data_IF_688714365441
#
_entry.id   IF_688714365441
#
_cell.length_a   1.000
_cell.length_b   1.000
_cell.length_c   1.000
_cell.angle_alpha   90.00
_cell.angle_beta   90.00
_cell.angle_gamma   90.00
#
_symmetry.space_group_name_H-M   'P 1'
#
loop_
_entity.id
_entity.type
_entity.pdbx_description
1 polymer ?
#
# COMPACT_ATOMS: atom_id res chain seq x y z
N UNK A 1 18.12 -29.77 -36.26
CA UNK A 1 18.90 -29.58 -34.95
C UNK A 1 19.00 -28.43 -34.33
N UNK A 2 18.12 -27.39 -33.68
CA UNK A 2 18.84 -26.03 -32.81
C UNK A 2 17.90 -25.50 -32.23
N UNK A 3 17.49 -26.45 -31.03
CA UNK A 3 16.39 -26.10 -30.20
C UNK A 3 16.94 -24.30 -29.82
N UNK A 4 16.14 -23.95 -29.73
CA UNK A 4 15.84 -22.14 -29.34
C UNK A 4 15.20 -22.91 -27.36
N UNK A 5 15.93 -22.51 -26.52
CA UNK A 5 15.92 -21.93 -25.15
C UNK A 5 14.98 -21.14 -25.37
N UNK A 6 13.38 -20.80 -24.66
CA UNK A 6 12.65 -20.32 -24.40
C UNK A 6 13.50 -19.80 -22.58
N UNK A 7 13.45 -18.46 -22.39
CA UNK A 7 14.22 -18.31 -21.03
C UNK A 7 12.90 -17.82 -20.97
N UNK A 8 12.27 -18.30 -19.71
CA UNK A 8 11.07 -17.78 -18.87
C UNK A 8 11.52 -16.23 -18.17
N UNK A 9 11.29 -15.31 -18.80
CA UNK A 9 10.48 -13.93 -18.30
C UNK A 9 9.83 -14.33 -17.22
N UNK A 10 10.17 -14.39 -15.53
CA UNK A 10 9.15 -13.81 -14.67
C UNK A 10 9.08 -12.25 -14.31
N UNK A 11 7.74 -12.26 -14.72
CA UNK A 11 7.45 -10.30 -14.14
C UNK A 11 7.18 -10.20 -13.20
N UNK A 12 7.52 -10.10 -12.05
CA UNK A 12 6.80 -9.53 -10.71
C UNK A 12 6.58 -8.66 -11.18
N UNK A 13 5.01 -8.23 -10.84
CA UNK A 13 4.18 -6.86 -10.81
C UNK A 13 4.43 -6.87 -9.17
N UNK A 14 4.71 -5.05 -9.13
CA UNK A 14 4.47 -5.05 -7.86
C UNK A 14 2.80 -4.77 -7.58
N UNK A 15 2.35 -6.24 -7.46
CA UNK A 15 0.89 -7.00 -7.39
C UNK A 15 -0.06 -6.18 -8.74
N UNK A 16 -0.22 -6.88 -9.63
CA UNK A 16 -1.31 -7.89 -9.61
C UNK A 16 -0.80 -9.27 -10.27
N UNK A 17 -0.39 -10.42 -10.12
CA UNK A 17 -0.03 -11.41 -10.07
C UNK A 17 -1.31 -12.57 -10.63
N UNK A 18 -1.73 -12.53 -12.38
CA UNK A 18 -3.36 -13.24 -12.50
C UNK A 18 -2.40 -14.46 -12.49
N UNK A 19 -3.05 -15.36 -12.13
CA UNK A 19 -3.27 -17.41 -12.07
C UNK A 19 -4.09 -17.27 -13.42
N UNK A 20 -3.67 -17.38 -14.67
CA UNK A 20 -4.40 -18.51 -15.12
C UNK A 20 -3.89 -19.88 -15.37
N UNK A 21 -4.42 -20.60 -15.07
CA UNK A 21 -4.94 -22.37 -15.82
C UNK A 21 -6.52 -23.00 -15.34
N UNK A 22 -6.89 -23.27 -16.36
CA UNK A 22 -8.36 -23.73 -16.11
C UNK A 22 -8.73 -25.31 -16.27
N UNK A 23 -9.07 -25.78 -15.69
CA UNK A 23 -9.92 -26.70 -16.11
C UNK A 23 -9.40 -28.64 -15.79
N UNK A 24 -9.99 -28.93 -14.56
CA UNK A 24 -10.65 -30.43 -14.58
C UNK A 24 -11.38 -30.85 -13.52
N UNK A 25 -12.29 -31.51 -14.16
CA UNK A 25 -13.83 -32.33 -12.97
C UNK A 25 -13.64 -32.88 -12.49
N UNK A 26 -15.28 -33.21 -11.26
CA UNK A 26 -14.78 -34.39 -10.42
C UNK A 26 -15.11 -34.05 -8.99
N UNK A 27 -16.76 -34.27 -8.58
CA UNK A 27 -17.78 -34.80 -8.56
C UNK A 27 -18.01 -35.30 -7.17
N UNK A 28 -19.44 -34.66 -7.10
CA UNK A 28 -20.65 -34.94 -5.61
C UNK A 28 -20.08 -35.54 -4.62
N UNK A 29 -20.21 -34.51 -3.61
CA UNK A 29 -21.36 -35.56 -2.27
C UNK A 29 -21.56 -34.53 -1.01
N UNK A 30 -23.05 -34.57 -0.53
CA UNK A 30 -23.34 -33.62 0.14
C UNK A 30 -22.96 -34.63 1.64
N UNK A 31 -23.08 -33.73 2.26
CA UNK A 31 -24.28 -33.99 3.89
C UNK A 31 -24.50 -32.72 4.76
N UNK A 32 -25.53 -33.13 5.03
CA UNK A 32 -26.43 -32.07 6.10
C UNK A 32 -26.16 -32.43 7.43
N UNK A 33 -25.92 -31.64 8.04
CA UNK A 33 -25.75 -31.54 10.04
C UNK A 33 -26.19 -30.61 10.43
N UNK A 34 -27.64 -30.43 10.87
CA UNK A 34 -28.52 -29.32 11.58
C UNK A 34 -27.55 -29.48 13.55
N UNK A 35 -27.90 -28.02 13.81
CA UNK A 35 -28.20 -27.98 15.51
C UNK A 35 -27.27 -28.15 16.56
N UNK A 36 -27.10 -27.51 16.95
CA UNK A 36 -27.52 -27.63 18.57
C UNK A 36 -27.23 -26.29 19.46
N UNK A 37 -28.51 -25.86 19.69
CA UNK A 37 -28.93 -24.65 20.80
C UNK A 37 -27.90 -25.04 22.20
N UNK A 38 -27.30 -23.67 22.82
CA UNK A 38 -27.49 -23.13 24.62
C UNK A 38 -27.33 -22.06 25.26
N UNK A 39 -27.56 -21.41 25.10
CA UNK A 39 -27.94 -20.26 25.66
C UNK A 39 -27.57 -20.78 27.39
N UNK A 40 -26.41 -19.70 27.80
CA UNK A 40 -26.03 -19.51 29.24
C UNK A 40 -25.76 -18.08 30.09
N UNK A 41 -26.70 -17.35 30.19
CA UNK A 41 -26.91 -16.41 30.86
C UNK A 41 -26.18 -16.45 32.08
N UNK A 42 -25.02 -15.81 32.61
CA UNK A 42 -24.78 -15.79 33.89
C UNK A 42 -24.01 -14.41 34.58
N UNK A 43 -24.92 -13.58 35.03
CA UNK A 43 -24.93 -12.05 35.49
C UNK A 43 -24.11 -12.16 36.77
N UNK A 44 -22.97 -11.38 36.96
CA UNK A 44 -22.44 -10.65 38.08
C UNK A 44 -21.12 -10.75 38.22
N UNK A 45 -20.03 -9.91 37.93
CA UNK A 45 -19.01 -9.54 38.93
C UNK A 45 -18.78 -7.90 38.64
N UNK A 46 -19.02 -6.88 39.46
CA UNK A 46 -18.59 -5.55 39.28
C UNK A 46 -16.66 -5.85 39.52
N UNK A 47 -16.02 -5.96 38.72
CA UNK A 47 -14.70 -6.49 38.99
C UNK A 47 -13.96 -4.95 38.48
N UNK A 48 -13.56 -4.44 39.23
CA UNK A 48 -12.57 -2.95 39.56
C UNK A 48 -11.54 -3.35 38.21
N UNK A 49 -11.63 -3.29 36.49
CA UNK A 49 -10.38 -3.04 35.41
C UNK A 49 -9.12 -3.25 36.06
N UNK A 50 -8.25 -4.18 36.17
CA UNK A 50 -7.06 -3.70 36.30
C UNK A 50 -6.31 -2.90 35.06
N UNK A 51 -5.85 -1.89 35.75
CA UNK A 51 -4.94 -0.98 34.75
C UNK A 51 -3.47 -1.54 34.10
N UNK A 52 -4.07 -2.31 33.04
CA UNK A 52 -3.31 -3.11 31.66
C UNK A 52 -2.17 -2.00 31.97
N UNK A 53 -1.11 -1.76 33.06
CA UNK A 53 0.54 -1.35 32.95
C UNK A 53 1.01 -2.42 31.47
N UNK A 54 0.62 -1.46 29.92
CA UNK A 54 1.73 -1.70 29.40
C UNK A 54 3.23 -1.86 29.44
N UNK A 55 3.78 -3.16 29.12
CA UNK A 55 5.03 -3.12 29.79
C UNK A 55 5.89 -1.78 28.98
N UNK A 56 6.79 -0.97 29.80
CA UNK A 56 6.98 0.07 29.39
C UNK A 56 7.79 -0.46 28.13
N UNK A 57 7.71 0.05 27.08
CA UNK A 57 8.33 -0.23 25.89
C UNK A 57 9.73 0.56 25.29
N UNK A 58 10.78 -0.01 25.72
CA UNK A 58 11.69 0.81 25.12
C UNK A 58 11.65 1.45 23.74
N UNK A 59 12.20 2.90 24.23
CA UNK A 59 12.10 4.07 23.00
C UNK A 59 12.11 3.72 21.74
N UNK A 60 11.46 4.03 20.59
CA UNK A 60 11.59 3.55 19.25
C UNK A 60 12.51 4.64 19.12
N UNK A 61 13.56 4.08 19.01
CA UNK A 61 14.77 5.33 18.47
C UNK A 61 14.64 5.68 17.00
N UNK A 62 14.44 7.05 16.51
CA UNK A 62 13.89 7.33 15.68
C UNK A 62 15.56 7.87 14.87
N UNK A 63 15.61 7.14 13.67
CA UNK A 63 16.93 7.62 12.93
C UNK A 63 16.85 8.71 11.79
N UNK A 64 17.49 9.46 11.99
CA UNK A 64 17.34 10.83 11.28
C UNK A 64 18.43 10.97 10.44
N UNK A 65 18.13 11.12 8.85
CA UNK A 65 18.76 11.36 8.20
C UNK A 65 18.52 12.04 6.58
N UNK A 66 19.38 12.34 6.29
CA UNK A 66 19.11 13.55 5.15
C UNK A 66 18.41 12.57 3.76
N UNK A 67 17.38 13.42 2.42
CA UNK A 67 16.90 12.31 1.52
C UNK A 67 17.76 11.38 0.99
N UNK A 68 18.62 11.91 0.26
CA UNK A 68 19.98 10.99 -0.28
C UNK A 68 20.47 9.61 0.62
N UNK A 69 20.21 9.83 1.69
CA UNK A 69 21.05 8.83 2.70
C UNK A 69 19.82 7.93 3.26
N UNK A 70 18.65 7.91 2.60
CA UNK A 70 17.78 7.02 3.26
C UNK A 70 17.62 5.44 2.47
N UNK A 71 18.04 5.23 1.59
CA UNK A 71 18.11 4.01 0.87
C UNK A 71 19.56 3.32 1.53
N UNK A 72 20.52 4.09 1.68
CA UNK A 72 21.54 3.22 2.24
C UNK A 72 21.77 2.71 4.00
N UNK A 73 20.68 4.06 4.61
CA UNK A 73 20.72 3.81 6.00
C UNK A 73 19.21 3.00 6.33
N UNK A 74 18.93 1.95 5.24
CA UNK A 74 17.98 1.22 5.19
C UNK A 74 18.24 -0.83 5.79
N UNK A 75 18.01 -1.09 6.61
CA UNK A 75 18.84 -1.98 7.57
C UNK A 75 18.96 -3.33 6.91
N UNK A 76 19.76 -4.22 6.01
CA UNK A 76 19.99 -5.44 5.23
C UNK A 76 19.06 -6.61 5.85
N UNK A 77 19.55 -6.41 7.31
CA UNK A 77 18.91 -7.73 8.48
C UNK A 77 17.11 -7.80 8.60
N UNK A 78 16.69 -6.97 7.72
CA UNK A 78 15.52 -6.79 8.05
C UNK A 78 14.62 -6.54 9.11
N UNK A 79 15.51 -5.27 10.31
CA UNK A 79 15.10 -5.09 11.42
C UNK A 79 14.06 -4.16 10.96
N UNK A 80 13.15 -3.67 11.61
CA UNK A 80 12.33 -2.13 11.72
C UNK A 80 13.05 -0.97 12.00
N UNK A 81 12.90 -0.42 11.16
CA UNK A 81 13.74 0.75 10.84
C UNK A 81 12.20 2.29 10.91
N UNK A 82 12.49 3.34 11.65
CA UNK A 82 11.62 4.41 11.36
C UNK A 82 13.31 5.46 10.96
N UNK A 83 12.56 6.65 10.13
CA UNK A 83 13.40 7.31 9.69
C UNK A 83 12.79 8.82 9.26
N UNK A 84 13.06 9.71 10.18
CA UNK A 84 12.72 11.02 10.23
C UNK A 84 13.60 12.03 8.65
N UNK A 85 13.23 12.26 8.01
CA UNK A 85 13.99 12.90 6.96
C UNK A 85 14.18 14.24 7.37
N UNK A 86 15.70 14.55 7.30
CA UNK A 86 16.14 16.08 7.93
C UNK A 86 15.79 16.96 7.03
N UNK A 87 16.04 17.05 5.91
CA UNK A 87 16.03 17.99 4.68
C UNK A 87 14.58 18.55 4.08
N UNK A 88 13.64 17.07 4.14
CA UNK A 88 12.54 16.62 3.23
C UNK A 88 11.51 17.01 5.15
N UNK A 89 11.44 17.88 5.53
CA UNK A 89 10.00 18.14 6.48
C UNK A 89 8.85 17.38 6.29
N UNK A 90 8.30 17.06 6.86
CA UNK A 90 6.87 15.88 6.72
C UNK A 90 7.25 14.71 5.89
N UNK A 91 8.83 14.02 5.35
CA UNK A 91 8.60 12.86 5.08
C UNK A 91 9.02 12.30 6.05
N UNK A 92 8.26 11.04 6.79
CA UNK A 92 8.68 10.14 7.34
C UNK A 92 8.85 8.44 6.28
N UNK A 93 9.81 7.72 6.55
CA UNK A 93 10.27 6.56 6.30
C UNK A 93 10.00 5.52 7.29
N UNK A 94 9.37 4.38 7.16
CA UNK A 94 9.01 3.16 8.08
C UNK A 94 9.56 1.53 7.00
N UNK A 95 10.51 1.37 7.78
CA UNK A 95 10.44 -0.44 7.19
C UNK A 95 9.94 -1.36 8.46
N UNK A 96 9.41 -1.93 7.87
CA UNK A 96 8.88 -3.27 8.74
C UNK A 96 9.45 -4.17 8.17
N UNK A 97 9.72 -5.38 9.52
CA UNK A 97 10.48 -6.50 9.23
C UNK A 97 10.60 -7.68 8.06
N UNK A 98 9.08 -7.40 7.62
CA UNK A 98 8.61 -8.55 6.13
C UNK A 98 7.51 -7.82 5.66
N UNK A 99 6.98 -8.57 4.63
CA UNK A 99 5.51 -8.26 3.71
C UNK A 99 4.72 -8.59 4.46
N UNK A 100 4.65 -9.99 5.23
CA UNK A 100 3.85 -10.16 6.07
C UNK A 100 3.33 -9.25 6.98
N UNK A 101 4.68 -8.57 8.06
CA UNK A 101 4.05 -7.51 9.11
C UNK A 101 3.61 -6.54 8.13
N UNK A 102 4.51 -5.84 7.12
CA UNK A 102 3.73 -4.93 6.77
C UNK A 102 2.07 -5.12 6.24
N UNK A 103 1.58 -6.28 5.83
CA UNK A 103 0.26 -6.54 5.76
C UNK A 103 -0.24 -6.53 6.98
N UNK A 104 -0.27 -7.07 7.86
CA UNK A 104 -0.91 -7.12 8.40
C UNK A 104 -0.87 -5.30 9.71
N UNK A 105 -0.19 -4.97 9.59
CA UNK A 105 -0.24 -3.36 9.73
C UNK A 105 -1.42 -2.37 8.77
N UNK A 106 -1.17 -2.45 7.52
CA UNK A 106 -1.87 -1.77 6.15
C UNK A 106 -3.05 -2.40 5.60
N UNK A 107 -3.11 -3.51 5.62
CA UNK A 107 -4.02 -4.36 4.71
C UNK A 107 -5.41 -3.40 4.81
N UNK A 108 -5.91 -3.45 5.81
CA UNK A 108 -7.32 -2.43 6.01
C UNK A 108 -6.92 -0.71 5.70
N UNK A 109 -6.05 -0.05 5.96
CA UNK A 109 -5.80 0.98 5.24
C UNK A 109 -5.70 1.04 4.03
N UNK A 110 -5.23 -0.09 3.39
CA UNK A 110 -5.01 0.00 1.54
C UNK A 110 -6.14 -0.21 1.11
N UNK A 111 -7.00 -0.93 1.92
CA UNK A 111 -8.41 -1.25 1.82
C UNK A 111 -9.28 -0.63 1.88
N UNK A 112 -9.42 0.89 2.43
CA UNK A 112 -10.20 2.02 2.60
C UNK A 112 -9.60 3.16 1.61
N UNK A 113 -8.47 2.91 1.28
CA UNK A 113 -8.11 4.33 0.51
C UNK A 113 -7.87 3.91 -1.10
N UNK A 114 -7.08 2.86 -1.22
CA UNK A 114 -6.96 2.30 -2.86
C UNK A 114 -7.48 0.94 -3.19
N UNK A 115 -8.12 0.29 -2.84
CA UNK A 115 -8.69 -0.72 -3.52
C UNK A 115 -9.87 -0.17 -4.12
N UNK A 116 -10.02 -0.50 -5.37
CA UNK A 116 -11.54 -0.62 -5.91
C UNK A 116 -12.98 -0.91 -5.29
N UNK A 117 -12.59 -2.10 -5.09
CA UNK A 117 -13.92 -2.98 -4.96
C UNK A 117 -13.64 -3.16 -3.46
N UNK A 118 -13.02 -2.13 -2.59
CA UNK A 118 -13.36 -2.08 -1.39
C UNK A 118 -14.67 -0.29 -0.71
N UNK A 119 -14.90 -0.79 0.16
CA UNK A 119 -15.42 0.26 0.41
C UNK A 119 -14.54 1.19 1.20
N UNK A 120 -15.00 2.86 0.78
CA UNK A 120 -13.98 4.18 1.05
C UNK A 120 -14.79 4.50 2.12
N UNK A 121 -15.74 4.09 2.73
CA UNK A 121 -16.65 5.13 3.84
C UNK A 121 -16.52 4.65 4.99
N UNK A 122 -16.06 3.17 5.11
CA UNK A 122 -15.74 2.37 6.44
C UNK A 122 -14.45 1.63 6.32
N UNK A 123 -14.21 1.52 7.62
CA UNK A 123 -13.41 0.56 7.79
C UNK A 123 -13.66 -0.86 7.60
N UNK A 124 -13.20 -1.98 6.97
CA UNK A 124 -13.51 -2.83 6.65
C UNK A 124 -13.44 -3.96 7.51
N UNK A 125 -14.05 -4.96 8.24
CA UNK A 125 -13.86 -6.08 8.50
C UNK A 125 -12.53 -7.35 8.30
N UNK A 126 -11.84 -7.68 9.11
CA UNK A 126 -10.83 -8.88 8.41
C UNK A 126 -11.28 -10.23 8.18
N UNK A 127 -12.72 -10.79 8.31
CA UNK A 127 -13.37 -11.51 7.87
C UNK A 127 -13.28 -11.48 6.41
N UNK A 128 -14.20 -9.73 6.10
CA UNK A 128 -14.22 -9.41 4.93
C UNK A 128 -13.42 -9.44 3.82
N UNK A 129 -11.83 -9.08 4.16
CA UNK A 129 -10.70 -8.41 3.96
C UNK A 129 -10.09 -10.44 3.35
N UNK A 130 -9.92 -11.26 4.52
CA UNK A 130 -9.87 -12.89 4.05
C UNK A 130 -10.58 -13.24 3.04
N UNK A 131 -12.36 -12.92 3.18
CA UNK A 131 -13.01 -13.48 2.05
C UNK A 131 -12.74 -12.73 0.49
N UNK A 132 -12.37 -11.45 0.31
CA UNK A 132 -12.07 -10.89 -0.87
C UNK A 132 -10.22 -11.63 -1.14
N UNK A 133 -9.40 -11.86 -0.47
CA UNK A 133 -8.14 -11.94 -0.75
C UNK A 133 -8.20 -13.77 -1.45
N UNK A 134 -9.07 -14.44 -0.66
CA UNK A 134 -9.18 -15.52 -1.22
C UNK A 134 -10.26 -16.01 -2.67
N UNK A 135 -11.15 -14.79 -2.93
CA UNK A 135 -11.53 -15.05 -4.16
C UNK A 135 -10.62 -14.25 -5.14
N UNK A 136 -9.84 -13.36 -4.95
CA UNK A 136 -8.85 -12.83 -6.16
C UNK A 136 -8.03 -13.65 -5.93
N UNK A 137 -7.91 -14.70 -5.23
CA UNK A 137 -6.43 -15.49 -5.49
C UNK A 137 -5.21 -14.75 -4.77
N UNK A 138 -5.77 -13.49 -4.23
CA UNK A 138 -4.46 -12.82 -3.63
C UNK A 138 -4.07 -12.97 -1.82
N UNK A 139 -2.94 -13.10 -1.89
CA UNK A 139 -2.21 -12.86 0.04
C UNK A 139 -2.43 -11.33 0.38
N UNK A 140 -3.17 -10.54 1.08
CA UNK A 140 -3.18 -9.20 1.74
C UNK A 140 -2.28 -8.93 1.80
N UNK A 141 -1.21 -9.45 2.23
CA UNK A 141 0.38 -8.92 2.13
C UNK A 141 0.86 -8.43 0.63
N UNK A 142 0.44 -9.13 0.11
CA UNK A 142 1.04 -8.66 -1.59
C UNK A 142 0.58 -7.09 -1.55
N UNK A 143 -1.19 -7.34 -1.35
CA UNK A 143 -1.33 -5.93 -1.35
C UNK A 143 -0.38 -4.54 -0.89
N UNK A 144 0.49 -5.00 -0.21
CA UNK A 144 1.25 -3.73 0.81
C UNK A 144 2.64 -3.69 0.27
N UNK A 145 2.90 -4.07 -0.65
CA UNK A 145 4.63 -3.89 -1.03
C UNK A 145 5.21 -2.66 -0.63
N UNK A 146 4.60 -1.51 -0.91
CA UNK A 146 4.61 -0.33 -0.86
C UNK A 146 3.22 0.15 -0.66
N UNK A 147 3.55 1.43 0.48
CA UNK A 147 2.70 2.04 0.64
C UNK A 147 2.98 3.64 1.10
N UNK A 148 2.14 4.23 0.79
CA UNK A 148 2.04 5.42 1.21
C UNK A 148 0.83 6.24 2.26
N UNK A 149 1.03 7.55 3.18
CA UNK A 149 0.07 7.67 3.84
C UNK A 149 0.03 8.87 4.22
N UNK A 150 -0.48 9.88 3.88
CA UNK A 150 -0.36 11.30 4.80
C UNK A 150 -1.09 10.66 6.27
N UNK A 151 -0.69 12.22 7.05
CA UNK A 151 -0.63 11.59 8.45
C UNK A 151 -2.26 11.90 9.09
N UNK A 152 -2.77 12.58 7.70
CA UNK A 152 -4.83 12.76 7.83
C UNK A 152 -5.05 11.93 7.63
N UNK A 153 -4.93 10.55 6.56
CA UNK A 153 -5.47 9.81 5.86
C UNK A 153 -5.50 8.09 7.31
N UNK A 154 -4.41 8.33 7.71
CA UNK A 154 -4.05 7.32 8.95
C UNK A 154 -4.88 7.50 10.26
N UNK A 155 -4.84 9.05 10.63
CA UNK A 155 -5.69 9.54 11.48
C UNK A 155 -7.44 9.24 10.77
N UNK A 156 -7.69 9.50 9.94
CA UNK A 156 -9.18 9.18 9.36
C UNK A 156 -9.15 7.57 9.73
N UNK A 157 -8.53 6.86 9.53
CA UNK A 157 -8.41 5.29 9.02
C UNK A 157 -8.94 4.42 10.97
N UNK A 158 -8.27 5.38 11.85
CA UNK A 158 -8.03 5.05 13.14
C UNK A 158 -9.72 5.94 13.92
N UNK A 159 -9.59 6.64 13.74
CA UNK A 159 -11.02 7.51 14.27
C UNK A 159 -12.08 6.47 13.30
N UNK A 160 -11.88 6.51 11.96
CA UNK A 160 -13.54 5.71 11.38
C UNK A 160 -13.77 4.01 11.90
N UNK A 161 -12.76 3.95 12.52
CA UNK A 161 -12.74 2.56 12.86
C UNK A 161 -13.08 2.54 14.36
N UNK A 162 -12.76 3.91 14.99
CA UNK A 162 -13.50 3.53 16.65
C UNK A 162 -14.95 4.24 16.41
N UNK A 163 -15.46 5.18 14.84
CA UNK A 163 -16.69 5.27 15.14
C UNK A 163 -17.38 4.06 15.07
N UNK A 164 -16.97 3.26 14.42
CA UNK A 164 -17.68 1.62 14.24
C UNK A 164 -17.82 0.74 15.35
N UNK A 165 -17.06 0.92 16.16
CA UNK A 165 -16.70 0.34 17.45
C UNK A 165 -16.05 -0.49 17.11
N UNK A 166 -14.78 -0.96 15.42
CA UNK A 166 -14.32 -1.93 15.45
C UNK A 166 -13.00 -1.94 16.23
N UNK A 167 -12.76 -3.27 16.34
CA UNK A 167 -11.53 -3.95 16.92
C UNK A 167 -10.22 -3.08 16.44
N UNK A 168 -9.19 -2.89 17.02
CA UNK A 168 -7.73 -3.14 16.08
C UNK A 168 -7.36 -4.14 16.34
N UNK A 169 -6.93 -4.95 15.27
CA UNK A 169 -5.62 -5.86 15.62
C UNK A 169 -4.64 -5.57 16.12
N UNK A 170 -4.12 -6.35 17.13
CA UNK A 170 -2.53 -6.48 17.34
C UNK A 170 -1.40 -5.32 16.89
N UNK A 171 -1.73 -5.35 15.51
CA UNK A 171 -0.32 -4.85 14.60
C UNK A 171 -0.63 -3.52 14.12
N UNK A 172 -2.38 -3.54 14.05
CA UNK A 172 -2.89 -1.98 13.99
C UNK A 172 -2.76 -1.12 15.30
N UNK A 173 -2.79 -1.89 16.52
CA UNK A 173 -2.66 -1.10 17.81
C UNK A 173 -0.88 -0.94 17.98
N UNK A 174 0.08 -1.69 17.39
CA UNK A 174 0.78 -1.77 17.44
C UNK A 174 1.13 -0.33 16.70
N UNK A 175 0.72 -0.49 15.43
CA UNK A 175 1.03 0.78 14.52
C UNK A 175 0.53 2.02 15.09
N UNK A 176 -1.00 2.27 15.33
CA UNK A 176 -1.25 3.51 16.65
C UNK A 176 -0.35 3.96 17.20
N UNK A 177 0.22 2.87 18.08
CA UNK A 177 1.34 3.49 19.41
C UNK A 177 2.41 3.77 18.87
N UNK A 178 2.70 3.35 17.62
CA UNK A 178 4.11 4.08 16.98
C UNK A 178 4.22 5.20 16.72
N UNK A 179 3.31 5.67 15.45
CA UNK A 179 2.29 6.86 14.96
C UNK A 179 2.22 7.88 16.07
N UNK A 180 1.91 7.27 17.35
CA UNK A 180 2.30 8.09 18.70
C UNK A 180 2.99 8.73 19.09
N UNK A 181 3.59 7.55 19.03
CA UNK A 181 5.23 7.91 19.92
C UNK A 181 5.90 8.33 18.97
N UNK A 182 6.09 8.53 17.86
CA UNK A 182 6.71 9.35 16.81
C UNK A 182 5.95 10.94 16.14
N UNK A 183 4.92 11.02 17.48
CA UNK A 183 4.54 12.50 16.79
C UNK A 183 4.02 12.72 15.71
N UNK A 184 3.10 11.45 14.79
CA UNK A 184 2.50 12.07 13.33
C UNK A 184 1.08 11.85 13.37
N UNK A 185 0.72 10.81 15.15
CA UNK A 185 -0.70 11.49 15.19
C UNK A 185 -0.77 11.72 16.75
N UNK A 186 -1.94 12.44 16.90
CA UNK A 186 -2.25 12.55 18.67
C UNK A 186 -3.66 12.16 18.86
N UNK A 187 -3.55 12.34 20.23
CA UNK A 187 -5.17 11.90 20.71
C UNK A 187 -5.71 13.20 21.78
N UNK A 188 -6.78 13.58 21.26
CA UNK A 188 -8.02 14.40 21.50
C UNK A 188 -8.91 14.00 21.75
N UNK A 189 -8.91 13.68 22.75
CA UNK A 189 -9.92 13.10 24.38
C UNK A 189 -10.63 11.66 23.50
N UNK A 190 -9.91 10.74 23.19
CA UNK A 190 -10.38 9.94 22.48
C UNK A 190 -10.20 9.95 20.91
N UNK A 191 -10.32 11.07 20.08
CA UNK A 191 -10.48 11.29 18.75
C UNK A 191 -9.32 11.29 18.24
N UNK A 192 -8.21 10.51 17.40
CA UNK A 192 -7.63 10.44 16.60
C UNK A 192 -7.88 12.17 15.58
N UNK A 193 -6.41 12.42 15.54
CA UNK A 193 -5.86 13.55 14.72
C UNK A 193 -4.49 13.36 14.26
N UNK A 194 -3.59 14.06 12.89
CA UNK A 194 -2.72 14.01 12.64
C UNK A 194 -2.34 14.92 13.17
N UNK A 195 -1.41 15.22 13.73
CA UNK A 195 -0.20 15.91 14.75
C UNK A 195 0.19 17.24 14.19
N UNK A 196 0.74 17.14 12.15
CA UNK A 196 0.95 17.81 11.54
C UNK A 196 0.00 17.42 10.00
N UNK A 197 -0.71 18.58 9.33
CA UNK A 197 -1.01 17.81 7.70
C UNK A 197 -0.07 17.65 6.84
N UNK A 198 1.09 18.05 6.87
CA UNK A 198 2.32 17.79 5.64
C UNK A 198 3.00 16.90 6.47
N UNK A 199 2.72 16.20 7.59
CA UNK A 199 3.25 14.41 7.70
C UNK A 199 2.72 13.51 6.76
N UNK A 200 3.80 12.79 6.50
CA UNK A 200 3.42 11.78 4.95
C UNK A 200 4.35 10.40 5.18
N UNK A 201 4.06 9.18 5.57
CA UNK A 201 4.64 8.10 5.40
C UNK A 201 4.80 7.24 4.40
N UNK A 202 6.18 7.10 4.11
CA UNK A 202 6.12 5.74 3.37
C UNK A 202 6.07 4.93 3.97
N UNK A 203 6.06 3.72 3.32
CA UNK A 203 6.26 1.99 4.26
C UNK A 203 6.60 1.29 3.22
N UNK A 204 7.62 0.51 3.57
CA UNK A 204 8.25 -0.78 2.81
C UNK A 204 8.83 -2.06 3.48
N UNK A 205 8.53 -3.26 3.14
CA UNK A 205 9.08 -3.74 3.61
C UNK A 205 10.89 -4.37 3.57
N UNK A 206 10.66 -4.89 5.12
CA UNK A 206 12.63 -5.71 5.36
C UNK A 206 12.54 -6.56 3.77
N UNK A 207 13.94 -6.92 3.67
CA UNK A 207 14.55 -7.90 2.69
C UNK A 207 13.74 -9.62 3.66
N UNK A 208 13.56 -10.45 2.47
CA UNK A 208 13.64 -11.57 2.70
C UNK A 208 11.56 -11.91 2.03
N UNK A 209 11.57 -13.37 2.47
CA UNK A 209 10.18 -13.87 2.17
C UNK A 209 10.37 -15.23 1.08
N UNK A 210 9.87 -15.58 0.23
CA UNK A 210 10.08 -16.72 -0.55
C UNK A 210 8.97 -16.51 -1.81
N UNK A 211 9.63 -17.13 -2.66
CA UNK A 211 8.92 -17.61 -4.32
C UNK A 211 8.41 -15.91 -4.49
N UNK A 212 7.03 -16.01 -4.84
CA UNK A 212 6.34 -14.66 -5.52
C UNK A 212 6.41 -13.26 -3.98
N UNK A 213 6.75 -14.02 -3.32
CA UNK A 213 6.78 -12.96 -1.90
C UNK A 213 7.84 -12.13 -1.45
N UNK A 214 9.10 -12.86 -1.84
CA UNK A 214 10.15 -12.40 -1.86
C UNK A 214 10.87 -11.23 -2.21
N UNK A 215 11.62 -10.01 -1.58
CA UNK A 215 11.45 -8.64 -1.47
C UNK A 215 12.88 -9.12 -1.55
N UNK A 216 14.06 -8.53 -2.69
CA UNK A 216 15.39 -8.52 -2.66
C UNK A 216 15.66 -6.87 -2.43
N UNK A 217 16.86 -6.67 -2.87
CA UNK A 217 17.55 -5.59 -2.56
C UNK A 217 16.90 -4.13 -3.89
N UNK A 218 16.74 -4.70 -4.61
CA UNK A 218 16.99 -4.27 -5.97
C UNK A 218 15.22 -3.57 -6.60
N UNK A 219 14.09 -4.77 -5.70
CA UNK A 219 13.40 -4.66 -5.76
C UNK A 219 12.46 -3.92 -4.44
N UNK A 220 13.22 -3.81 -2.92
CA UNK A 220 13.04 -3.16 -2.14
C UNK A 220 13.67 -1.49 -2.46
N UNK A 221 14.67 -1.42 -3.28
CA UNK A 221 14.91 0.17 -3.96
C UNK A 221 13.85 0.82 -4.96
N UNK A 222 13.59 -0.65 -5.72
CA UNK A 222 12.00 -0.04 -6.61
C UNK A 222 11.05 0.69 -5.89
N UNK A 223 10.69 -0.17 -5.34
CA UNK A 223 9.55 -0.25 -3.84
C UNK A 223 9.50 1.23 -3.55
N UNK A 224 10.79 1.78 -2.64
CA UNK A 224 10.97 2.85 -2.30
C UNK A 224 11.06 4.15 -3.54
N UNK A 225 12.09 4.28 -4.71
CA UNK A 225 11.67 4.88 -5.49
C UNK A 225 10.05 5.49 -5.70
N UNK A 226 9.59 3.97 -5.96
CA UNK A 226 8.13 4.31 -6.17
C UNK A 226 7.54 5.44 -5.05
N UNK A 227 7.32 5.20 -3.79
CA UNK A 227 6.65 5.40 -2.63
C UNK A 227 7.40 7.15 -2.64
N UNK A 228 8.55 7.34 -3.17
CA UNK A 228 9.15 8.43 -2.25
C UNK A 228 8.36 9.38 -3.93
N UNK A 229 8.04 8.97 -4.88
CA UNK A 229 7.29 9.45 -6.07
C UNK A 229 6.08 9.95 -5.73
N UNK A 230 5.16 9.34 -4.48
CA UNK A 230 4.11 10.03 -4.16
C UNK A 230 4.24 10.58 -3.58
N UNK A 231 5.36 11.09 -2.27
CA UNK A 231 5.59 12.30 -1.40
C UNK A 231 6.14 13.23 -2.28
N UNK A 232 6.58 13.04 -3.64
CA UNK A 232 6.92 14.26 -4.61
C UNK A 232 5.66 14.69 -4.86
N UNK A 233 4.37 13.70 -5.59
CA UNK A 233 2.95 14.41 -5.82
C UNK A 233 2.25 14.73 -4.84
N UNK A 234 2.44 14.36 -3.58
CA UNK A 234 1.60 15.11 -2.37
C UNK A 234 2.36 16.69 -2.06
N UNK A 235 3.61 16.45 -1.95
CA UNK A 235 4.34 17.88 -0.72
C UNK A 235 4.63 18.55 -2.07
N UNK A 236 4.65 18.74 -3.23
CA UNK A 236 5.01 19.92 -4.36
C UNK A 236 3.73 19.62 -4.99
N UNK A 237 3.09 21.30 -4.71
CA UNK A 237 1.88 20.94 -5.77
C UNK A 237 1.91 21.59 -6.95
N UNK A 238 3.43 22.36 -7.73
CA UNK A 238 3.46 22.32 -8.84
C UNK A 238 3.55 21.03 -9.94
N UNK A 239 4.61 20.42 -9.10
CA UNK A 239 4.34 19.17 -9.74
C UNK A 239 3.21 18.40 -9.93
N UNK A 240 2.32 18.05 -8.40
CA UNK A 240 1.17 17.48 -8.70
C UNK A 240 0.46 18.51 -10.27
N UNK A 241 0.32 19.76 -9.80
CA UNK A 241 -0.27 20.20 -11.10
C UNK A 241 -0.22 20.12 -12.62
N UNK A 242 1.33 19.28 -12.55
CA UNK A 242 2.00 19.02 -13.98
C UNK A 242 1.80 17.56 -14.06
N UNK A 243 1.49 16.70 -13.42
CA UNK A 243 1.27 15.93 -13.50
C UNK A 243 -0.39 15.57 -13.90
N UNK A 244 -0.94 16.40 -13.51
CA UNK A 244 -2.73 16.31 -13.40
C UNK A 244 -2.48 16.77 -14.67
N UNK A 245 -2.26 18.20 -15.18
CA UNK A 245 -2.45 18.98 -16.66
C UNK A 245 -2.19 17.69 -17.78
N UNK A 246 -0.69 17.43 -17.53
CA UNK A 246 0.10 16.05 -18.39
C UNK A 246 -1.47 15.30 -18.72
N UNK A 247 -2.06 14.49 -17.79
CA UNK A 247 -3.14 13.81 -17.77
C UNK A 247 -4.50 14.54 -18.42
N UNK A 248 -4.57 15.76 -18.22
CA UNK A 248 -5.99 15.45 -18.62
C UNK A 248 -5.55 16.79 -20.32
N UNK A 249 -4.78 17.48 -20.11
CA UNK A 249 -4.26 18.12 -21.44
C UNK A 249 -3.33 17.49 -23.00
N UNK A 250 -2.38 16.68 -22.25
CA UNK A 250 -1.26 16.16 -23.09
C UNK A 250 -1.82 14.49 -23.55
N UNK A 251 -2.51 14.03 -22.85
CA UNK A 251 -2.74 12.61 -23.49
C UNK A 251 -3.81 12.72 -24.05
N UNK A 252 -4.66 12.01 -25.00
CA UNK A 252 -5.27 11.67 -25.56
C UNK A 252 -6.39 11.03 -24.82
N UNK A 253 -7.75 10.91 -25.28
CA UNK A 253 -8.60 10.33 -24.38
C UNK A 253 -8.31 8.74 -24.13
N UNK A 254 -8.23 7.74 -25.30
CA UNK A 254 -7.70 6.61 -25.62
C UNK A 254 -6.28 6.49 -25.07
N UNK A 255 -5.34 7.24 -24.46
CA UNK A 255 -4.67 6.78 -23.96
C UNK A 255 -4.69 6.87 -22.39
N UNK A 256 -5.85 7.69 -22.15
CA UNK A 256 -6.10 7.58 -20.59
C UNK A 256 -6.42 6.59 -20.11
N UNK A 257 -7.82 6.36 -21.10
CA UNK A 257 -8.55 5.00 -21.12
C UNK A 257 -7.99 3.52 -21.00
N UNK A 258 -7.13 3.59 -21.83
CA UNK A 258 -6.02 2.45 -21.54
C UNK A 258 -5.19 1.94 -20.30
N UNK A 259 -4.35 3.33 -19.95
CA UNK A 259 -3.75 3.34 -18.81
C UNK A 259 -4.48 3.27 -17.22
N UNK A 260 -5.98 3.66 -17.19
CA UNK A 260 -6.72 3.26 -16.65
C UNK A 260 -7.55 1.86 -16.67
N UNK A 261 -7.72 1.44 -17.51
CA UNK A 261 -7.65 -0.03 -17.66
C UNK A 261 -6.65 -0.65 -17.05
N UNK A 262 -5.18 -0.75 -17.23
CA UNK A 262 -3.97 -1.19 -16.54
C UNK A 262 -4.06 -1.06 -15.48
N UNK A 263 -4.11 -0.09 -14.93
CA UNK A 263 -3.82 0.26 -13.24
C UNK A 263 -5.55 -0.27 -12.41
N UNK A 264 -6.37 -0.65 -13.36
CA UNK A 264 -7.64 -1.14 -12.82
C UNK A 264 -7.33 -2.25 -12.77
N UNK A 265 -7.07 -3.40 -13.86
CA UNK A 265 -6.42 -4.44 -13.20
C UNK A 265 -5.34 -5.11 -12.49
N UNK A 266 -4.59 -4.51 -11.93
CA UNK A 266 -3.91 -3.93 -10.39
C UNK A 266 -4.60 -4.29 -9.34
N UNK A 267 -6.07 -3.34 -9.54
CA UNK A 267 -6.78 -3.35 -8.88
C UNK A 267 -7.07 -1.72 -7.85
N UNK A 268 -6.36 -1.25 -8.63
CA UNK A 268 -6.81 0.65 -8.35
C UNK A 268 -7.70 0.93 -8.57
N UNK A 269 -8.78 1.76 -7.90
CA UNK A 269 -10.04 2.51 -7.71
C UNK A 269 -9.42 3.58 -9.25
N UNK A 270 -10.25 4.04 -10.20
CA UNK A 270 -10.54 4.28 -11.55
C UNK A 270 -10.57 6.09 -11.28
N UNK A 271 -10.93 6.45 -10.05
CA UNK A 271 -10.67 8.22 -9.64
C UNK A 271 -9.70 8.56 -10.73
N UNK A 272 -9.48 9.50 -10.82
CA UNK A 272 -8.51 10.39 -11.23
C UNK A 272 -7.43 10.82 -10.26
N UNK A 273 -7.54 11.17 -9.11
CA UNK A 273 -6.74 11.34 -8.24
C UNK A 273 -6.16 10.11 -7.78
N UNK A 274 -6.41 9.46 -7.71
CA UNK A 274 -5.50 7.77 -7.92
C UNK A 274 -4.46 7.29 -9.19
N UNK A 275 -5.69 7.53 -10.08
CA UNK A 275 -4.83 7.06 -11.47
C UNK A 275 -3.55 7.51 -11.87
N UNK A 276 -3.82 9.34 -11.95
CA UNK A 276 -2.57 10.38 -11.99
C UNK A 276 -1.73 10.11 -10.97
N UNK A 277 -1.74 9.80 -9.70
CA UNK A 277 -0.81 9.49 -8.94
C UNK A 277 0.48 8.17 -9.18
N UNK A 278 -0.64 7.49 -9.46
CA UNK A 278 0.12 5.83 -9.50
C UNK A 278 0.68 5.86 -10.93
N UNK A 279 0.33 6.51 -12.00
CA UNK A 279 0.54 6.73 -12.88
C UNK A 279 1.98 7.86 -13.37
N UNK A 280 2.05 8.62 -12.50
CA UNK A 280 3.56 9.18 -11.96
C UNK A 280 4.59 8.33 -11.56
N UNK A 281 4.45 8.13 -10.20
CA UNK A 281 4.93 6.82 -9.49
C UNK A 281 5.79 5.41 -10.20
N UNK A 282 4.91 4.92 -11.38
CA UNK A 282 5.56 3.89 -11.86
C UNK A 282 6.32 5.00 -13.56
N UNK A 283 5.65 5.79 -14.05
CA UNK A 283 6.23 6.48 -15.21
C UNK A 283 7.58 6.78 -14.99
N UNK A 284 7.43 7.64 -13.52
CA UNK A 284 8.85 8.55 -13.54
C UNK A 284 9.77 7.90 -12.70
N UNK A 285 9.36 7.18 -11.66
CA UNK A 285 10.12 6.87 -10.42
C UNK A 285 10.04 4.96 -10.18
N UNK A 286 9.61 4.58 -10.68
CA UNK A 286 9.90 3.49 -11.07
C UNK A 286 10.88 2.63 -12.00
N UNK A 287 11.64 2.38 -11.56
CA UNK A 287 12.56 1.22 -12.99
C UNK A 287 11.52 0.31 -13.82
N UNK A 288 12.31 0.62 -15.49
CA UNK A 288 11.38 -0.21 -16.13
C UNK A 288 10.86 -1.71 -16.03
N UNK A 289 11.75 -2.49 -15.69
CA UNK A 289 11.87 -3.76 -15.48
C UNK A 289 10.67 -4.20 -14.17
N UNK A 290 9.82 -3.07 -13.60
CA UNK A 290 9.05 -3.47 -12.48
C UNK A 290 7.78 -2.57 -12.79
N UNK A 291 7.84 -1.94 -14.27
CA UNK A 291 6.47 -0.54 -14.46
C UNK A 291 4.99 -2.18 -14.99
N UNK A 292 4.38 -1.90 -14.59
CA UNK A 292 2.92 -2.73 -15.01
C UNK A 292 2.79 -2.18 -16.33
N UNK A 293 2.84 -1.41 -17.08
CA UNK A 293 2.53 -0.96 -17.89
C UNK A 293 2.98 -1.90 -19.10
N UNK A 294 2.47 -1.87 -20.19
CA UNK A 294 2.47 -2.84 -21.51
C UNK A 294 2.15 -1.65 -22.72
N UNK A 295 2.89 -1.55 -24.09
CA UNK A 295 1.71 -1.04 -24.99
C UNK A 295 0.75 -1.91 -25.66
N UNK A 296 0.09 -0.56 -26.39
CA UNK A 296 -0.95 -1.15 -26.60
C UNK A 296 -1.60 -1.12 -27.95
N UNK A 297 -1.63 -2.01 -28.99
CA UNK A 297 -1.91 -1.50 -30.43
C UNK A 297 -3.51 -1.36 -31.23
N UNK A 298 -3.47 -1.13 -31.86
CA UNK A 298 -4.74 -0.96 -32.67
C UNK A 298 -5.33 0.37 -32.58
N UNK A 299 -7.10 0.66 -32.29
CA UNK A 299 -7.37 1.31 -32.27
C UNK A 299 -7.24 2.34 -30.93
N UNK A 300 -6.94 1.49 -29.55
CA UNK A 300 -6.62 2.20 -28.43
C UNK A 300 -4.73 2.30 -28.42
N UNK A 301 -4.32 2.56 -29.56
CA UNK A 301 -2.79 2.30 -29.46
C UNK A 301 -2.33 3.42 -28.11
N UNK A 302 -1.46 3.15 -27.14
CA UNK A 302 -0.62 3.39 -26.38
C UNK A 302 1.16 2.64 -26.63
N UNK A 303 1.99 4.05 -26.49
CA UNK A 303 3.60 3.44 -26.45
C UNK A 303 3.95 3.89 -24.83
N UNK A 304 4.22 3.24 -23.87
CA UNK A 304 4.07 3.63 -22.80
C UNK A 304 5.67 4.27 -22.94
N UNK A 305 6.80 3.96 -23.29
CA UNK A 305 7.88 4.90 -23.23
C UNK A 305 7.38 6.51 -24.08
N UNK A 306 6.51 6.72 -24.88
CA UNK A 306 6.47 7.94 -25.66
C UNK A 306 5.61 8.88 -24.12
N UNK A 307 4.40 7.89 -23.77
CA UNK A 307 3.99 8.64 -22.67
C UNK A 307 4.98 9.16 -21.40
N UNK A 308 5.93 8.59 -20.81
CA UNK A 308 6.78 8.81 -20.31
C UNK A 308 8.05 9.83 -20.51
N UNK A 309 7.96 9.63 -21.78
CA UNK A 309 8.63 11.05 -22.27
C UNK A 309 8.16 12.62 -22.03
N UNK A 310 6.73 12.00 -22.77
CA UNK A 310 5.54 13.28 -22.11
C UNK A 310 5.73 13.71 -20.91
N UNK A 311 5.57 13.27 -19.95
CA UNK A 311 5.13 13.32 -18.60
C UNK A 311 6.60 13.81 -18.37
N UNK A 312 7.95 13.21 -18.25
CA UNK A 312 8.98 14.20 -17.74
C UNK A 312 9.35 15.35 -18.52
N UNK A 313 8.82 15.54 -19.95
CA UNK A 313 8.97 17.17 -20.08
C UNK A 313 7.81 17.57 -19.87
N UNK A 314 6.73 17.46 -19.01
CA UNK A 314 5.56 17.95 -18.53
C UNK A 314 5.93 18.54 -17.37
N UNK A 315 7.09 17.33 -16.47
CA UNK A 315 6.79 17.53 -15.06
C UNK A 315 8.22 18.28 -14.87
N UNK A 316 9.64 18.54 -15.81
CA UNK A 316 10.86 18.91 -15.79
C UNK A 316 10.63 20.67 -15.97
N UNK A 317 9.94 20.72 -16.12
CA UNK A 317 9.48 22.26 -16.03
C UNK A 317 8.50 23.21 -14.72
N UNK A 318 7.99 21.80 -13.60
CA UNK A 318 7.44 22.67 -12.51
C UNK A 318 8.71 22.10 -10.98
N UNK A 319 9.41 21.57 -11.54
CA UNK A 319 10.51 21.78 -10.63
C UNK A 319 11.89 22.83 -10.74
#
# INVERSE_FOLDING_TARGET
MRRFRRVALRTLSLSAAVGLACLQAGGARSASGAAVVASGATAGASGTLPSTQHPERAPLVETRVPFERIEASLPADGSRLFIGVTDRPGLHVMQTHSLAEQGRMFARIVALFERRDMPHDRVTSMAALATRARRSGDDPATLTAGNNFSAIELAHFFELGRRQHMALTPAEQELLDTLVAWGLLRDDGGVWHAANAGDFLVTLPGLGGTGSDAIDAPLRAAILDHELGHWQFFSDAAYARACRTFWWNDLALQERVALTQQLTRLGYDARDEIIVDELQAYLLHTPEKYQPFVDVQGTNRLSVAQVREKLRARTAGAQ
#
